data_IF_053685709724
#
_entry.id   IF_053685709724
#
_cell.length_a   1.000
_cell.length_b   1.000
_cell.length_c   1.000
_cell.angle_alpha   90.00
_cell.angle_beta   90.00
_cell.angle_gamma   90.00
#
_symmetry.space_group_name_H-M   'P 1'
#
loop_
_entity.id
_entity.type
_entity.pdbx_description
1 polymer ?
#
# COMPACT_ATOMS: atom_id res chain seq x y z
N UNK A 1 10.60 27.76 -14.23
CA UNK A 1 11.75 27.32 -13.20
C UNK A 1 11.01 27.18 -11.91
N UNK A 2 10.21 27.36 -11.59
CA UNK A 2 9.43 27.07 -10.39
C UNK A 2 9.15 25.30 -10.16
N UNK A 3 8.76 24.56 -10.83
CA UNK A 3 8.27 23.26 -10.53
C UNK A 3 9.56 22.72 -10.59
N UNK A 4 10.63 22.85 -10.86
CA UNK A 4 11.74 21.81 -11.01
C UNK A 4 12.41 21.30 -9.42
N UNK A 5 12.12 22.44 -8.37
CA UNK A 5 12.66 22.43 -6.79
C UNK A 5 11.53 21.21 -6.30
N UNK A 6 10.13 21.58 -6.90
CA UNK A 6 9.33 20.19 -6.00
C UNK A 6 8.93 19.17 -6.53
N UNK A 7 9.32 18.96 -7.62
CA UNK A 7 9.61 17.38 -8.05
C UNK A 7 11.00 17.20 -7.25
N UNK A 8 12.13 17.29 -6.94
CA UNK A 8 13.04 16.89 -6.04
C UNK A 8 12.46 16.39 -4.85
N UNK A 9 11.87 17.78 -4.30
CA UNK A 9 11.15 17.25 -2.73
C UNK A 9 10.20 15.94 -2.68
N UNK A 10 9.35 15.94 -3.79
CA UNK A 10 8.54 15.14 -3.54
C UNK A 10 9.08 13.40 -3.75
N UNK A 11 9.99 13.34 -5.15
CA UNK A 11 10.80 12.40 -4.94
C UNK A 11 11.82 11.87 -3.20
N UNK A 12 11.99 13.02 -2.72
CA UNK A 12 12.36 12.80 -1.32
C UNK A 12 11.64 11.99 -0.22
N UNK A 13 10.20 12.48 -0.80
CA UNK A 13 9.02 12.32 0.39
C UNK A 13 9.18 10.53 0.25
N UNK A 14 8.93 9.98 -0.59
CA UNK A 14 9.06 8.68 -0.96
C UNK A 14 10.59 7.83 -0.19
N UNK A 15 11.51 8.69 -0.52
CA UNK A 15 12.80 7.91 -0.26
C UNK A 15 13.81 8.47 0.56
N UNK A 16 13.43 9.42 1.20
CA UNK A 16 13.79 10.34 2.66
C UNK A 16 12.96 10.58 3.51
N UNK A 17 13.38 9.80 4.83
CA UNK A 17 12.77 10.07 6.04
C UNK A 17 13.32 11.22 6.76
N UNK A 18 12.58 12.86 5.96
CA UNK A 18 12.81 13.59 7.01
C UNK A 18 12.01 13.64 7.60
N UNK A 19 11.82 14.14 9.23
CA UNK A 19 11.37 13.74 10.52
C UNK A 19 9.15 14.66 9.78
N UNK A 20 8.29 13.84 9.46
CA UNK A 20 7.29 13.95 9.28
C UNK A 20 6.55 13.46 10.67
N UNK A 21 5.91 14.56 11.10
CA UNK A 21 5.51 14.34 12.43
C UNK A 21 3.66 14.11 11.47
N UNK A 22 3.45 13.01 11.46
CA UNK A 22 2.86 12.66 10.88
C UNK A 22 1.73 12.17 12.13
N UNK A 23 0.45 12.92 12.27
CA UNK A 23 -0.19 12.48 13.37
C UNK A 23 -1.63 12.15 12.33
N UNK A 24 -1.48 11.04 12.22
CA UNK A 24 -2.85 9.75 12.40
C UNK A 24 -4.06 10.31 12.99
N UNK A 25 -4.91 10.98 12.83
CA UNK A 25 -6.05 10.66 13.03
C UNK A 25 -6.94 9.70 12.87
N UNK A 26 -6.96 8.81 12.84
CA UNK A 26 -7.62 7.29 12.79
C UNK A 26 -9.36 7.59 12.90
N UNK A 27 -9.72 8.48 11.65
CA UNK A 27 -11.43 8.71 12.05
C UNK A 27 -12.01 6.85 11.92
N UNK A 28 -12.72 6.79 12.98
CA UNK A 28 -12.77 5.56 13.26
C UNK A 28 -14.03 5.40 12.49
N UNK A 29 -13.59 4.97 11.18
CA UNK A 29 -14.60 4.11 10.05
C UNK A 29 -14.65 2.48 10.70
N UNK A 30 -15.94 2.60 11.90
CA UNK A 30 -16.45 1.55 12.63
C UNK A 30 -16.94 0.41 11.04
N UNK A 31 -16.44 0.04 10.59
CA UNK A 31 -16.86 -1.22 9.96
C UNK A 31 -18.03 -2.56 10.48
N UNK A 32 -19.19 -2.21 10.72
CA UNK A 32 -20.00 -3.05 11.36
C UNK A 32 -19.54 -4.54 10.62
N UNK A 33 -18.85 -5.28 11.00
CA UNK A 33 -18.69 -6.81 10.61
C UNK A 33 -19.67 -7.68 10.73
N UNK A 34 -20.61 -7.67 9.68
CA UNK A 34 -21.59 -8.40 9.74
C UNK A 34 -21.67 -9.61 8.35
N UNK A 35 -21.45 -10.81 9.46
CA UNK A 35 -21.31 -11.61 8.19
C UNK A 35 -20.07 -12.37 7.35
N UNK A 36 -19.94 -13.48 7.88
CA UNK A 36 -18.51 -14.19 6.95
C UNK A 36 -18.19 -14.22 5.18
N UNK A 37 -18.94 -13.23 4.40
CA UNK A 37 -18.97 -13.15 3.02
C UNK A 37 -18.05 -11.78 2.87
N UNK A 38 -16.34 -12.40 2.48
CA UNK A 38 -15.81 -11.48 1.63
C UNK A 38 -15.33 -12.13 0.40
N UNK A 39 -16.07 -11.25 -0.37
CA UNK A 39 -15.77 -11.48 -1.75
C UNK A 39 -14.95 -10.66 -2.20
N UNK A 40 -14.43 -10.69 -3.74
CA UNK A 40 -13.87 -10.21 -4.69
C UNK A 40 -14.44 -8.58 -4.69
N UNK A 41 -15.74 -8.80 -4.71
CA UNK A 41 -16.46 -7.65 -4.59
C UNK A 41 -16.09 -6.46 -3.94
N UNK A 42 -15.45 -6.42 -2.45
CA UNK A 42 -14.90 -6.06 -1.21
C UNK A 42 -13.35 -5.24 -1.63
N UNK A 43 -13.16 -6.26 -2.71
CA UNK A 43 -11.12 -6.12 -2.87
C UNK A 43 -11.79 -4.65 -4.01
N UNK A 44 -13.06 -4.96 -4.83
CA UNK A 44 -12.99 -4.26 -6.08
C UNK A 44 -13.33 -3.21 -5.30
N UNK A 45 -13.94 -2.69 -4.40
CA UNK A 45 -14.09 -1.45 -3.60
C UNK A 45 -12.85 -0.57 -3.70
N UNK A 46 -11.69 -1.10 -3.58
CA UNK A 46 -10.72 -0.55 -3.06
C UNK A 46 -9.58 -0.06 -4.78
N UNK A 47 -9.89 -0.56 -5.56
CA UNK A 47 -9.80 -0.34 -6.93
C UNK A 47 -10.76 0.12 -7.86
N UNK A 48 -10.53 1.47 -8.29
CA UNK A 48 -11.64 1.98 -8.90
C UNK A 48 -12.07 1.41 -10.16
N UNK A 49 -13.64 1.42 -10.39
CA UNK A 49 -13.63 0.69 -11.93
C UNK A 49 -13.19 0.92 -13.25
N UNK A 50 -12.48 2.33 -13.26
CA UNK A 50 -11.68 3.03 -14.21
C UNK A 50 -10.38 2.64 -14.58
N UNK A 51 -10.10 1.99 -13.41
CA UNK A 51 -8.46 1.53 -13.43
C UNK A 51 -8.56 -0.18 -13.52
N UNK A 52 -9.71 -1.22 -12.98
CA UNK A 52 -9.47 -2.31 -12.71
C UNK A 52 -8.69 -3.40 -13.82
N UNK A 53 -9.19 -3.07 -15.07
CA UNK A 53 -8.58 -3.84 -16.74
C UNK A 53 -6.81 -3.37 -16.41
N UNK A 54 -6.18 -2.50 -16.51
CA UNK A 54 -4.96 -2.12 -16.48
C UNK A 54 -4.50 -2.36 -15.37
N UNK A 55 -5.30 -2.17 -14.52
CA UNK A 55 -4.21 -2.69 -13.21
C UNK A 55 -3.78 -4.31 -12.53
N UNK A 56 -5.12 -5.15 -13.18
CA UNK A 56 -4.97 -6.22 -13.19
C UNK A 56 -4.19 -6.93 -14.29
N UNK A 57 -3.92 -6.59 -15.33
CA UNK A 57 -2.89 -6.75 -16.45
C UNK A 57 -1.85 -6.23 -15.80
N UNK A 58 -1.07 -5.78 -14.79
CA UNK A 58 0.40 -5.11 -14.40
C UNK A 58 0.07 -6.71 -13.07
N UNK A 59 -0.77 -6.14 -12.13
CA UNK A 59 -0.72 -6.72 -10.59
C UNK A 59 -1.10 -8.39 -10.71
N UNK A 60 -1.62 -8.61 -11.99
CA UNK A 60 -2.13 -10.29 -12.34
C UNK A 60 -3.50 -10.41 -11.01
N UNK A 61 -3.93 -11.30 -11.62
CA UNK A 61 -5.13 -12.11 -10.81
C UNK A 61 -4.64 -11.97 -8.74
N UNK A 62 -6.27 -11.73 -8.04
CA UNK A 62 -6.15 -11.44 -7.05
C UNK A 62 -6.79 -13.00 -6.53
N UNK A 63 -6.32 -14.04 -5.39
CA UNK A 63 -6.41 -14.69 -5.16
C UNK A 63 -7.87 -14.39 -4.60
N UNK A 64 -8.68 -15.74 -5.02
CA UNK A 64 -10.15 -15.58 -4.58
C UNK A 64 -10.66 -16.77 -3.52
N UNK A 65 -11.24 -16.35 -2.51
CA UNK A 65 -11.88 -17.72 -1.71
C UNK A 65 -12.23 -16.82 0.19
N UNK A 66 -13.14 -17.86 0.28
CA UNK A 66 -13.49 -17.28 1.96
C UNK A 66 -12.43 -17.97 2.61
N UNK A 67 -11.42 -18.87 2.81
CA UNK A 67 -10.54 -19.27 3.74
C UNK A 67 -9.14 -19.34 2.67
N UNK A 68 -8.76 -18.03 3.24
CA UNK A 68 -7.32 -17.86 3.08
C UNK A 68 -6.25 -18.38 3.99
N UNK A 69 -5.42 -18.75 3.69
CA UNK A 69 -3.98 -19.80 4.62
C UNK A 69 -3.96 -18.27 5.97
N UNK A 70 -3.15 -19.17 6.60
CA UNK A 70 -2.79 -18.81 8.08
C UNK A 70 -1.88 -17.95 7.73
N UNK A 71 -1.45 -16.43 7.70
CA UNK A 71 -0.71 -15.63 7.18
C UNK A 71 0.21 -14.86 8.29
N UNK A 72 -0.17 -15.39 9.81
CA UNK A 72 0.17 -14.70 11.08
C UNK A 72 1.70 -15.26 10.88
N UNK A 73 2.63 -13.61 11.46
CA UNK A 73 4.10 -13.99 11.32
C UNK A 73 4.54 -12.64 10.80
N UNK A 74 5.93 -11.95 10.92
CA UNK A 74 6.62 -11.18 10.69
C UNK A 74 7.58 -11.32 9.50
N UNK A 75 7.45 -10.55 8.48
CA UNK A 75 8.26 -9.94 7.40
C UNK A 75 8.50 -9.11 6.42
N UNK A 76 9.91 -9.43 6.04
CA UNK A 76 10.57 -8.25 5.25
C UNK A 76 10.28 -8.33 3.66
N UNK A 77 10.06 -7.50 2.94
CA UNK A 77 10.24 -7.20 1.64
C UNK A 77 11.46 -6.73 1.37
N UNK A 78 11.93 -7.29 0.53
CA UNK A 78 13.32 -6.47 0.39
C UNK A 78 14.63 -6.69 -0.28
N UNK A 79 15.03 -6.56 -1.52
CA UNK A 79 14.67 -5.17 -1.91
C UNK A 79 13.24 -4.75 -2.18
N UNK A 80 12.97 -4.02 -1.90
CA UNK A 80 11.45 -3.08 -2.23
C UNK A 80 11.41 -3.07 -3.82
N UNK A 81 10.58 -3.41 -4.91
CA UNK A 81 10.96 -3.07 -6.22
C UNK A 81 10.13 -2.81 -6.63
N UNK A 82 10.17 -1.55 -7.53
CA UNK A 82 8.80 -1.09 -8.40
C UNK A 82 8.69 -1.76 -9.44
N UNK A 83 7.40 -1.99 -10.46
CA UNK A 83 7.14 -3.13 -11.09
C UNK A 83 5.89 -2.58 -12.43
N UNK A 84 5.07 -1.79 -11.48
CA UNK A 84 4.06 -1.33 -12.44
C UNK A 84 3.72 0.19 -12.12
N UNK A 85 3.52 0.91 -12.80
CA UNK A 85 2.74 2.11 -12.60
C UNK A 85 1.83 2.76 -13.76
N UNK A 86 0.56 3.22 -13.85
CA UNK A 86 -0.12 4.25 -14.72
C UNK A 86 0.74 5.30 -14.60
N UNK A 87 1.62 5.57 -13.92
CA UNK A 87 2.24 7.53 -14.53
C UNK A 87 3.14 7.32 -15.71
N UNK A 88 3.78 8.31 -15.79
CA UNK A 88 4.89 7.92 -17.21
C UNK A 88 6.51 7.48 -16.66
N UNK A 89 6.82 6.91 -17.31
CA UNK A 89 8.20 6.12 -17.15
C UNK A 89 9.16 7.06 -16.29
N UNK A 90 9.07 8.10 -17.32
CA UNK A 90 10.25 9.44 -16.71
C UNK A 90 10.03 10.25 -15.49
N UNK A 91 8.52 10.49 -15.16
CA UNK A 91 8.53 10.14 -13.91
C UNK A 91 8.84 9.59 -12.69
N UNK A 92 8.41 8.39 -12.81
CA UNK A 92 8.44 7.39 -11.90
C UNK A 92 8.92 5.80 -12.76
N UNK A 93 10.18 6.14 -12.99
CA UNK A 93 11.05 4.95 -13.38
C UNK A 93 11.03 3.20 -12.66
N UNK A 94 10.47 2.15 -13.88
CA UNK A 94 10.66 0.64 -12.94
C UNK A 94 11.82 0.59 -12.74
N UNK A 95 11.57 -0.92 -12.04
CA UNK A 95 12.68 -1.39 -11.49
C UNK A 95 13.60 0.19 -10.37
N UNK A 96 13.07 1.14 -10.17
CA UNK A 96 13.31 1.85 -8.53
C UNK A 96 13.37 0.71 -7.82
N UNK A 97 14.12 0.60 -6.63
CA UNK A 97 14.72 -0.02 -5.54
C UNK A 97 14.05 0.96 -4.77
N UNK A 98 13.17 0.86 -3.44
CA UNK A 98 13.25 1.34 -2.52
C UNK A 98 13.56 0.96 -1.07
N UNK A 99 13.53 1.20 -0.17
CA UNK A 99 13.68 0.94 1.21
C UNK A 99 12.84 -0.33 1.96
N UNK A 100 13.37 -1.30 2.14
CA UNK A 100 12.84 -2.32 2.79
C UNK A 100 11.21 -2.09 3.64
N UNK A 101 10.49 -2.54 3.22
CA UNK A 101 9.27 -2.59 4.40
C UNK A 101 9.04 -4.01 4.67
N UNK A 102 8.66 -3.65 6.07
CA UNK A 102 8.53 -4.86 7.11
C UNK A 102 7.27 -5.09 7.56
N UNK A 103 5.96 -5.62 7.13
CA UNK A 103 5.25 -6.09 7.84
C UNK A 103 4.76 -7.28 9.21
N UNK A 104 4.03 -6.87 10.03
CA UNK A 104 3.37 -8.03 10.99
C UNK A 104 2.08 -8.11 10.74
N UNK A 105 1.72 -9.55 10.64
CA UNK A 105 0.18 -9.75 10.64
C UNK A 105 -0.03 -10.71 11.73
N UNK A 106 -0.94 -10.40 12.89
CA UNK A 106 -1.83 -11.03 13.60
C UNK A 106 -2.90 -11.20 14.02
N UNK A 107 -3.47 -12.18 14.72
CA UNK A 107 -5.03 -12.29 15.25
C UNK A 107 -5.42 -12.55 13.80
N UNK A 108 -5.62 -13.40 13.09
CA UNK A 108 -6.34 -13.82 11.97
C UNK A 108 -7.29 -14.40 12.15
N UNK A 109 -8.71 -14.22 11.89
CA UNK A 109 -9.76 -14.74 12.10
C UNK A 109 -11.21 -14.24 10.90
N UNK A 110 -12.11 -14.75 10.75
CA UNK A 110 -12.85 -14.75 9.60
C UNK A 110 -12.63 -13.54 9.05
N UNK A 111 -11.76 -13.60 8.27
CA UNK A 111 -11.28 -13.00 6.73
C UNK A 111 -10.76 -11.50 7.52
N UNK A 112 -10.73 -11.43 8.35
CA UNK A 112 -9.87 -10.04 8.90
C UNK A 112 -8.18 -10.74 9.67
N UNK A 113 -7.55 -9.67 9.41
CA UNK A 113 -6.16 -9.60 10.50
C UNK A 113 -5.84 -8.33 10.69
N UNK A 114 -4.80 -8.20 12.25
CA UNK A 114 -4.48 -6.95 12.37
C UNK A 114 -3.03 -7.10 11.71
N UNK A 115 -2.55 -5.91 10.87
CA UNK A 115 -1.39 -5.76 10.00
C UNK A 115 -0.51 -4.38 10.88
N UNK A 116 0.19 -4.66 11.27
CA UNK A 116 1.41 -3.29 11.02
C UNK A 116 2.53 -3.26 10.19
N UNK A 117 2.38 -2.30 9.63
CA UNK A 117 3.41 -2.16 8.49
C UNK A 117 4.16 -0.79 8.52
N UNK A 118 5.40 -0.99 8.37
CA UNK A 118 6.36 -0.11 8.60
C UNK A 118 7.23 0.19 7.37
N UNK A 119 7.25 1.47 6.87
CA UNK A 119 7.74 1.90 5.71
C UNK A 119 8.41 3.10 5.75
N UNK A 120 9.82 2.89 5.20
CA UNK A 120 10.88 4.04 5.42
C UNK A 120 10.47 4.58 7.45
N UNK A 121 9.68 5.82 7.31
CA UNK A 121 9.77 5.85 8.93
C UNK A 121 8.15 5.98 9.51
N UNK A 122 7.53 5.11 8.83
CA UNK A 122 5.82 5.31 9.03
C UNK A 122 5.62 3.62 9.40
N UNK A 123 5.27 3.64 10.77
CA UNK A 123 4.39 2.59 11.22
C UNK A 123 2.86 2.77 11.17
N UNK A 124 2.11 1.65 10.16
CA UNK A 124 0.58 2.16 10.25
C UNK A 124 0.39 0.50 10.90
N UNK A 125 -0.60 0.91 11.59
CA UNK A 125 -1.91 -0.54 12.53
C UNK A 125 -3.09 -0.29 12.06
N UNK A 126 -3.31 -1.36 11.01
CA UNK A 126 -4.94 -1.35 11.27
C UNK A 126 -5.29 -2.80 11.24
N UNK A 127 -6.87 -3.14 10.97
CA UNK A 127 -7.46 -4.06 10.68
C UNK A 127 -7.68 -4.18 9.48
N UNK A 128 -7.17 -5.54 8.51
CA UNK A 128 -7.23 -5.20 7.21
C UNK A 128 -8.26 -6.78 7.00
N UNK A 129 -9.16 -6.86 5.69
CA UNK A 129 -9.51 -7.65 4.84
C UNK A 129 -8.54 -8.82 4.51
N UNK A 130 -8.51 -10.27 4.58
CA UNK A 130 -8.04 -11.19 4.00
C UNK A 130 -8.74 -12.17 3.55
N UNK A 131 -8.28 -12.67 2.00
CA UNK A 131 -9.09 -13.55 1.41
C UNK A 131 -8.02 -14.40 0.78
N UNK A 132 -8.54 -15.08 0.09
CA UNK A 132 -7.61 -16.24 -0.28
C UNK A 132 -7.73 -17.73 -0.65
N UNK A 133 -7.46 -19.00 -1.18
CA UNK A 133 -7.74 -20.12 -1.19
C UNK A 133 -5.95 -20.85 -0.97
N UNK A 134 -6.24 -21.80 -0.20
CA UNK A 134 -4.70 -23.19 -0.42
C UNK A 134 -3.80 -22.42 0.16
N UNK A 135 -2.63 -22.34 -0.67
CA UNK A 135 -1.04 -20.94 -0.05
C UNK A 135 -1.49 -19.56 -0.65
N UNK A 136 -2.55 -19.36 -1.48
CA UNK A 136 -2.89 -17.82 -2.04
C UNK A 136 -3.37 -17.03 -1.00
N UNK A 137 -3.13 -15.53 -0.77
CA UNK A 137 -3.97 -14.89 0.09
C UNK A 137 -3.93 -13.67 -0.62
N UNK A 138 -5.10 -12.29 -0.46
CA UNK A 138 -4.71 -11.38 -0.80
C UNK A 138 -5.30 -10.62 0.35
N UNK A 139 -4.45 -9.28 0.96
CA UNK A 139 -5.02 -8.35 1.68
C UNK A 139 -5.40 -6.99 1.69
N UNK A 140 -6.40 -6.34 1.73
CA UNK A 140 -6.62 -5.26 1.26
C UNK A 140 -7.66 -4.44 2.13
N UNK A 141 -7.39 -2.86 1.82
CA UNK A 141 -7.93 -1.95 2.84
C UNK A 141 -7.92 -0.15 2.26
N UNK A 142 -8.37 0.20 2.83
CA UNK A 142 -8.35 1.75 2.85
C UNK A 142 -7.82 2.42 3.71
N UNK A 143 -6.43 3.46 3.10
CA UNK A 143 -5.98 4.17 4.12
C UNK A 143 -6.13 5.20 3.90
N UNK A 144 -6.82 6.38 4.71
CA UNK A 144 -6.77 7.68 5.31
C UNK A 144 -5.86 8.25 5.52
N UNK A 145 -4.47 8.90 4.86
CA UNK A 145 -3.12 9.41 5.36
C UNK A 145 -3.42 11.15 5.12
N UNK A 146 -3.05 11.59 6.56
CA UNK A 146 -2.69 13.66 6.49
C UNK A 146 -1.25 13.39 6.12
N UNK A 147 -0.66 14.57 5.26
CA UNK A 147 0.73 14.91 5.09
C UNK A 147 0.92 16.23 5.65
N UNK A 148 1.72 16.53 6.17
CA UNK A 148 2.40 17.91 6.84
C UNK A 148 3.70 18.00 6.07
N UNK A 149 4.45 19.53 5.83
CA UNK A 149 5.23 18.94 5.35
C UNK A 149 5.93 20.22 5.69
N UNK A 150 7.04 20.96 6.05
CA UNK A 150 7.42 22.08 6.36
C UNK A 150 8.63 21.86 5.16
N UNK A 151 8.84 23.17 4.44
CA UNK A 151 9.32 23.58 3.11
C UNK A 151 9.40 25.56 3.27
N UNK A 152 10.48 25.69 2.92
CA UNK A 152 10.87 27.19 2.77
C UNK A 152 10.25 28.39 4.08
N UNK A 153 9.70 27.43 5.42
CA UNK A 153 9.46 27.68 6.17
C UNK A 153 8.00 28.48 6.16
N UNK A 154 7.24 27.54 5.18
CA UNK A 154 5.75 27.42 5.16
C UNK A 154 5.27 25.70 5.29
N UNK A 155 4.68 25.88 5.96
CA UNK A 155 3.77 24.31 6.24
C UNK A 155 2.74 24.19 4.97
N UNK A 156 2.77 22.52 4.57
CA UNK A 156 1.93 22.58 3.13
C UNK A 156 1.24 21.19 3.88
N UNK A 157 -0.16 20.98 3.76
CA UNK A 157 -0.86 19.76 4.07
C UNK A 157 -1.61 19.39 3.01
N UNK A 158 -1.78 18.04 3.32
CA UNK A 158 -2.62 17.27 2.02
C UNK A 158 -3.17 16.12 2.45
N UNK A 159 -4.79 15.40 2.11
CA UNK A 159 -5.08 13.96 2.43
C UNK A 159 -5.38 13.85 1.52
N UNK A 160 -5.06 12.00 1.89
CA UNK A 160 -5.16 11.06 0.40
C UNK A 160 -5.60 9.97 1.25
N UNK A 161 -6.47 9.35 0.29
CA UNK A 161 -7.46 8.56 0.65
C UNK A 161 -6.99 7.28 -0.21
N UNK A 162 -5.94 6.21 0.38
CA UNK A 162 -5.69 5.11 -0.87
C UNK A 162 -6.35 3.88 -0.68
N UNK A 163 -6.48 3.05 -1.49
CA UNK A 163 -6.39 2.17 -1.49
C UNK A 163 -5.40 1.29 -1.69
N UNK A 164 -5.35 0.00 -0.75
CA UNK A 164 -3.99 -0.67 -0.39
C UNK A 164 -4.40 -2.75 -0.67
N UNK A 165 -3.58 -2.76 -2.08
CA UNK A 165 -3.34 -4.45 -1.91
C UNK A 165 -2.47 -5.11 -2.23
N UNK A 166 -2.36 -5.90 -1.21
CA UNK A 166 -1.09 -7.06 -1.55
C UNK A 166 -1.46 -8.31 -1.67
N UNK A 167 -1.05 -9.32 -2.29
CA UNK A 167 -1.22 -10.56 -2.56
C UNK A 167 0.03 -11.52 -2.64
N UNK A 168 -0.22 -12.84 -2.21
CA UNK A 168 0.81 -13.75 -2.45
C UNK A 168 0.86 -15.36 -1.96
N UNK A 169 1.88 -16.09 -1.60
CA UNK A 169 1.67 -17.31 -1.65
C UNK A 169 2.54 -17.69 0.23
N UNK A 170 1.39 -18.02 0.87
CA UNK A 170 2.76 -18.71 2.13
C UNK A 170 3.18 -19.86 1.82
N UNK A 171 4.25 -19.50 2.31
CA UNK A 171 4.94 -20.89 2.29
C UNK A 171 6.16 -20.79 3.31
N UNK A 172 6.85 -21.99 3.82
CA UNK A 172 7.43 -22.49 5.24
C UNK A 172 8.69 -20.59 5.56
N UNK A 173 9.24 -20.46 4.68
CA UNK A 173 10.24 -19.24 4.83
C UNK A 173 9.70 -18.02 4.59
N UNK A 174 8.30 -17.89 4.31
CA UNK A 174 7.73 -16.42 4.09
C UNK A 174 6.76 -16.47 2.89
N UNK A 175 6.47 -15.73 2.59
CA UNK A 175 5.47 -15.13 1.47
C UNK A 175 6.71 -14.68 0.15
N UNK A 176 5.68 -16.38 -0.76
CA UNK A 176 6.69 -16.14 -2.10
C UNK A 176 5.65 -15.17 -3.22
N UNK A 177 6.44 -14.70 -4.39
CA UNK A 177 5.54 -13.70 -5.17
C UNK A 177 4.89 -12.81 -4.52
N UNK A 178 5.51 -11.99 -4.22
CA UNK A 178 4.88 -10.82 -2.92
C UNK A 178 4.50 -9.97 -4.00
N UNK A 179 3.33 -9.60 -3.87
CA UNK A 179 3.31 -8.16 -4.48
C UNK A 179 1.96 -6.88 -3.84
N UNK A 180 2.50 -5.63 -3.57
CA UNK A 180 2.31 -4.71 -3.23
C UNK A 180 1.65 -3.31 -4.09
N UNK A 181 0.45 -2.73 -3.99
CA UNK A 181 -0.22 -1.60 -4.49
C UNK A 181 -0.73 -1.17 -3.77
N UNK A 182 -0.72 0.40 -4.09
CA UNK A 182 -0.98 1.31 -3.63
C UNK A 182 -1.55 2.17 -4.69
N UNK A 183 -2.55 2.43 -4.56
CA UNK A 183 -3.85 3.19 -5.67
C UNK A 183 -4.28 4.78 -4.84
N UNK A 184 -4.29 5.13 -5.88
CA UNK A 184 -4.51 6.74 -5.27
C UNK A 184 -6.18 7.15 -5.64
N UNK A 185 -6.96 6.98 -4.55
CA UNK A 185 -8.43 6.50 -4.79
C UNK A 185 -9.07 8.42 -4.54
N UNK A 186 -8.56 9.44 -3.68
CA UNK A 186 -9.12 10.53 -3.68
C UNK A 186 -7.73 11.63 -3.03
N UNK A 187 -7.91 12.91 -3.24
CA UNK A 187 -7.04 13.96 -2.87
C UNK A 187 -7.85 14.82 -2.42
N UNK A 188 -7.59 15.71 -1.32
CA UNK A 188 -7.47 16.46 -0.44
C UNK A 188 -7.28 17.51 0.19
N UNK A 189 -7.33 18.92 -0.01
CA UNK A 189 -7.10 19.85 0.79
C UNK A 189 -5.60 20.18 0.60
N UNK A 190 -5.58 19.71 -0.73
CA UNK A 190 -3.42 19.94 -1.42
C UNK A 190 -3.81 21.17 -2.04
N UNK A 191 -3.90 22.16 -1.34
CA UNK A 191 -4.06 23.73 -2.00
C UNK A 191 -2.58 24.09 -2.66
N UNK A 192 -1.69 24.00 -1.85
CA UNK A 192 -0.82 23.88 -2.62
C UNK A 192 0.30 22.49 -3.86
N UNK A 193 -0.71 21.53 -4.35
CA UNK A 193 -0.24 21.02 -5.37
C UNK A 193 0.76 19.78 -4.92
N UNK A 194 0.83 19.87 -3.19
CA UNK A 194 2.14 18.91 -3.03
C UNK A 194 1.61 17.28 -3.63
N UNK A 195 0.50 16.82 -3.84
CA UNK A 195 0.21 15.40 -4.47
C UNK A 195 -0.38 15.70 -6.10
N UNK A 196 -0.18 16.61 -6.32
CA UNK A 196 -0.50 16.63 -7.45
C UNK A 196 -0.11 16.22 -8.67
N UNK A 197 1.04 15.64 -8.53
CA UNK A 197 2.02 14.94 -9.60
C UNK A 197 1.32 13.60 -9.58
N UNK A 198 0.72 12.97 -8.61
CA UNK A 198 -0.02 11.84 -8.22
C UNK A 198 -1.72 12.16 -8.09
N UNK A 199 -2.57 12.38 -9.09
CA UNK A 199 -3.65 12.25 -9.58
C UNK A 199 -4.42 11.22 -9.17
N UNK A 200 -5.76 11.45 -8.56
CA UNK A 200 -6.54 10.37 -8.52
C UNK A 200 -7.17 9.31 -9.60
N UNK A 201 -6.45 8.34 -9.10
CA UNK A 201 -6.15 7.21 -10.41
C UNK A 201 -5.07 6.71 -10.72
N UNK A 202 -4.19 7.39 -9.44
CA UNK A 202 -2.62 6.87 -9.91
C UNK A 202 -2.37 5.61 -8.89
N UNK A 203 -1.67 4.90 -9.75
CA UNK A 203 -1.06 3.22 -9.00
C UNK A 203 0.22 3.30 -9.05
N UNK A 204 0.75 2.45 -8.27
CA UNK A 204 2.03 1.90 -8.16
C UNK A 204 2.22 0.38 -7.55
N UNK A 205 3.17 -0.33 -7.96
CA UNK A 205 2.94 -1.80 -7.90
C UNK A 205 4.13 -1.64 -7.53
N UNK A 206 4.61 -2.41 -6.60
CA UNK A 206 5.91 -3.35 -6.00
C UNK A 206 5.95 -4.93 -5.98
N UNK A 207 6.94 -5.35 -6.12
CA UNK A 207 6.69 -6.77 -5.62
C UNK A 207 8.65 -7.40 -4.56
N UNK A 208 8.46 -7.91 -4.35
CA UNK A 208 9.92 -8.59 -3.56
C UNK A 208 10.86 -8.84 -4.39
N UNK A 209 12.03 -8.25 -4.46
CA UNK A 209 12.83 -8.41 -6.11
C UNK A 209 13.85 -9.63 -6.24
N UNK A 210 13.51 -10.22 -4.53
CA UNK A 210 14.27 -11.38 -4.75
C UNK A 210 13.06 -12.75 -4.88
N UNK A 211 12.11 -12.18 -4.90
CA UNK A 211 10.93 -13.08 -4.89
C UNK A 211 10.23 -13.66 -3.64
N UNK A 212 10.56 -13.50 -2.56
CA UNK A 212 10.51 -13.68 -1.52
C UNK A 212 10.66 -13.05 -0.51
N UNK A 213 9.58 -12.24 0.27
CA UNK A 213 9.50 -11.68 1.38
C UNK A 213 9.57 -12.72 3.03
N UNK A 214 11.10 -12.38 3.11
CA UNK A 214 11.15 -13.23 4.04
C UNK A 214 10.76 -13.21 5.69
N UNK A 215 10.55 -14.55 6.56
CA UNK A 215 9.87 -14.32 7.73
C UNK A 215 10.93 -14.11 8.60
N UNK A 216 10.68 -13.09 9.31
CA UNK A 216 11.89 -12.19 10.33
C UNK A 216 10.85 -12.86 11.87
N UNK A 217 11.47 -12.96 12.88
CA UNK A 217 11.57 -12.40 14.15
C UNK A 217 11.65 -10.79 14.33
N UNK A 218 10.82 -10.29 15.10
CA UNK A 218 11.02 -8.53 15.54
C UNK A 218 10.64 -8.68 17.14
#
# INVERSE_FOLDING_TARGET
MKNRKIIIVLGLLMTCGLALTCCTKNDENTIALIGTEYYIDDILSVIPDSLQTSFFVEFGSIPEGPVPPKIEGSYVVGPKQRVGSNLTEYEWPLQTVEPNMYMRFANQHNGIVKMDLNEATETVTDTVFVCGNGGAFAVYFIENKSYEIELGGQTYHAKVKRGIVMKGQVIEDGLKDFRYATIIMKSEDDSNGLIAQYPQGSYFIYKDGDGLAKREVW
#
